data_IF_407137206926
#
_entry.id   IF_407137206926
#
_cell.length_a   1.000
_cell.length_b   1.000
_cell.length_c   1.000
_cell.angle_alpha   90.00
_cell.angle_beta   90.00
_cell.angle_gamma   90.00
#
_symmetry.space_group_name_H-M   'P 1'
#
loop_
_entity.id
_entity.type
_entity.pdbx_description
1 polymer ?
#
# COMPACT_ATOMS: atom_id res chain seq x y z
N UNK A 1 27.58 18.83 21.62
CA UNK A 1 26.12 19.33 21.03
C UNK A 1 26.13 18.60 19.61
N UNK A 2 25.68 17.46 19.17
CA UNK A 2 25.00 16.80 18.20
C UNK A 2 23.84 17.40 17.32
N UNK A 3 24.22 18.40 16.27
CA UNK A 3 23.14 18.87 15.63
C UNK A 3 22.37 17.96 14.86
N UNK A 4 21.46 17.83 15.76
CA UNK A 4 20.39 16.59 14.76
C UNK A 4 18.93 17.24 13.72
N UNK A 5 20.28 17.15 12.56
CA UNK A 5 19.53 17.92 11.24
C UNK A 5 18.14 17.11 11.14
N UNK A 6 17.28 17.92 11.83
CA UNK A 6 15.87 18.12 11.59
C UNK A 6 15.32 17.88 9.87
N UNK A 7 14.89 16.83 9.60
CA UNK A 7 14.66 16.51 8.00
C UNK A 7 13.69 17.48 7.90
N UNK A 8 13.26 18.40 6.36
CA UNK A 8 12.97 19.59 6.50
C UNK A 8 11.49 19.32 6.80
N UNK A 9 10.60 20.32 7.58
CA UNK A 9 9.44 20.39 7.82
C UNK A 9 8.32 19.80 6.33
N UNK A 10 8.97 20.62 4.84
CA UNK A 10 8.34 20.21 3.51
C UNK A 10 8.27 18.51 3.57
N UNK A 11 9.70 18.13 4.01
CA UNK A 11 9.78 16.74 3.09
C UNK A 11 8.66 15.76 3.89
N UNK A 12 8.39 16.01 5.25
CA UNK A 12 7.41 15.27 6.36
C UNK A 12 5.55 15.51 5.54
N UNK A 13 5.61 16.61 5.07
CA UNK A 13 4.34 17.09 4.48
C UNK A 13 3.97 16.23 3.18
N UNK A 14 4.73 16.24 2.05
CA UNK A 14 4.94 15.36 1.02
C UNK A 14 4.61 13.27 1.39
N UNK A 15 5.11 12.98 3.18
CA UNK A 15 5.25 11.73 3.07
C UNK A 15 3.51 10.94 3.57
N UNK A 16 3.55 12.49 4.43
CA UNK A 16 1.67 12.44 4.90
C UNK A 16 0.73 12.55 3.89
N UNK A 17 1.19 13.56 2.99
CA UNK A 17 0.28 13.80 1.72
C UNK A 17 0.01 12.33 0.89
N UNK A 18 1.06 11.69 0.31
CA UNK A 18 1.30 10.45 -0.40
C UNK A 18 0.17 9.32 0.64
N UNK A 19 0.43 9.56 1.91
CA UNK A 19 -0.79 8.26 3.03
C UNK A 19 -2.40 8.64 2.56
N UNK A 20 -2.66 10.01 2.23
CA UNK A 20 -3.51 10.23 1.99
C UNK A 20 -4.22 10.22 0.31
N UNK A 21 -3.27 9.97 -0.71
CA UNK A 21 -3.40 9.32 -1.83
C UNK A 21 -4.34 7.99 -1.72
N UNK A 22 -5.47 8.01 -2.46
CA UNK A 22 -6.25 7.03 -3.17
C UNK A 22 -6.85 6.52 -4.22
N UNK A 23 -6.41 5.04 -4.18
CA UNK A 23 -6.32 4.30 -5.01
C UNK A 23 -7.71 3.09 -5.05
N UNK A 24 -8.79 3.26 -6.01
CA UNK A 24 -9.91 2.66 -6.10
C UNK A 24 -10.83 3.37 -4.74
N UNK A 25 -10.54 4.73 -4.31
CA UNK A 25 -11.19 5.28 -2.80
C UNK A 25 -10.35 4.48 -1.75
N UNK A 26 -9.78 3.90 -2.27
CA UNK A 26 -8.54 3.36 -0.28
C UNK A 26 -7.59 4.17 -0.69
N UNK A 27 -7.76 5.00 0.87
CA UNK A 27 -6.30 4.99 1.07
C UNK A 27 -4.81 4.25 0.76
N UNK A 28 -3.42 4.88 0.41
CA UNK A 28 -2.94 4.04 0.03
C UNK A 28 -2.40 3.01 0.99
N UNK A 29 -1.97 3.18 2.44
CA UNK A 29 -1.62 2.14 3.04
C UNK A 29 -2.29 1.19 3.31
N UNK A 30 -3.65 1.30 2.91
CA UNK A 30 -4.65 0.40 2.80
C UNK A 30 -4.94 -0.78 1.60
N UNK A 31 -4.38 0.01 0.54
CA UNK A 31 -4.44 -0.79 -1.07
C UNK A 31 -2.90 -1.15 -0.79
N UNK A 32 -1.92 -1.09 0.16
CA UNK A 32 -0.45 -1.68 -0.11
C UNK A 32 -1.03 -2.61 0.51
N UNK A 33 -1.84 -2.85 1.61
CA UNK A 33 -2.07 -3.77 2.26
C UNK A 33 -2.69 -5.09 1.25
N UNK A 34 -3.86 -4.59 0.56
CA UNK A 34 -4.45 -5.48 -0.52
C UNK A 34 -3.57 -5.97 -1.77
N UNK A 35 -2.82 -5.58 -2.00
CA UNK A 35 -1.68 -5.73 -2.73
C UNK A 35 -0.49 -6.36 -2.11
N UNK A 36 0.13 -6.38 -1.15
CA UNK A 36 1.26 -7.05 -0.42
C UNK A 36 -0.32 -8.71 -0.08
N UNK A 37 -1.26 -8.61 0.00
CA UNK A 37 -1.75 -9.96 0.09
C UNK A 37 -1.62 -10.68 -1.10
N UNK A 38 -2.21 -9.97 -1.96
CA UNK A 38 -1.99 -10.51 -3.69
C UNK A 38 -0.58 -10.86 -3.91
N UNK A 39 0.27 -10.35 -3.88
CA UNK A 39 2.19 -10.63 -4.06
C UNK A 39 1.80 -11.80 -3.23
N UNK A 40 2.00 -12.56 -2.18
CA UNK A 40 1.82 -12.80 -1.56
C UNK A 40 1.35 -14.44 -1.43
N UNK A 41 0.05 -14.68 -2.15
CA UNK A 41 -0.63 -15.34 -2.81
C UNK A 41 0.23 -15.64 -4.13
N UNK A 42 -0.05 -14.65 -5.31
CA UNK A 42 1.18 -14.77 -6.15
C UNK A 42 2.10 -15.77 -6.25
N UNK A 43 3.06 -15.49 -5.33
CA UNK A 43 4.31 -16.26 -4.77
C UNK A 43 4.32 -17.47 -4.06
N UNK A 44 3.30 -17.60 -3.20
CA UNK A 44 3.26 -18.95 -2.71
C UNK A 44 2.32 -19.75 -3.93
N UNK A 45 1.82 -19.56 -5.08
CA UNK A 45 0.78 -20.24 -6.29
C UNK A 45 -0.61 -20.59 -5.44
N UNK A 46 -0.99 -19.28 -4.44
CA UNK A 46 -2.30 -20.28 -3.54
C UNK A 46 -3.48 -19.40 -3.68
N UNK A 47 -3.35 -18.50 -5.26
CA UNK A 47 -4.68 -17.98 -5.42
C UNK A 47 -5.57 -18.70 -5.68
N UNK A 48 -6.74 -18.75 -4.81
CA UNK A 48 -8.08 -19.19 -4.86
C UNK A 48 -8.49 -19.52 -6.31
N UNK A 49 -8.98 -20.27 -7.27
CA UNK A 49 -9.71 -20.18 -8.84
C UNK A 49 -11.36 -19.80 -8.33
N UNK A 50 -11.76 -19.61 -7.41
CA UNK A 50 -12.90 -19.16 -6.64
C UNK A 50 -13.46 -17.54 -7.18
N UNK A 51 -14.72 -17.34 -6.72
CA UNK A 51 -15.00 -16.07 -7.29
C UNK A 51 -14.37 -14.72 -6.04
N UNK A 52 -13.88 -15.46 -5.46
CA UNK A 52 -13.24 -14.56 -3.77
C UNK A 52 -11.27 -14.17 -4.24
N UNK A 53 -11.15 -15.22 -5.04
CA UNK A 53 -9.73 -14.75 -5.48
C UNK A 53 -9.30 -14.39 -6.38
N UNK A 54 -10.63 -14.53 -7.60
CA UNK A 54 -11.04 -14.02 -8.75
C UNK A 54 -11.21 -12.40 -8.68
N UNK A 55 -11.63 -12.30 -8.04
CA UNK A 55 -12.14 -10.64 -7.60
C UNK A 55 -11.08 -9.77 -6.89
N UNK A 56 -10.63 -10.80 -6.02
CA UNK A 56 -9.54 -10.29 -5.46
C UNK A 56 -8.07 -9.78 -6.24
N UNK A 57 -8.09 -10.61 -7.27
CA UNK A 57 -6.76 -10.24 -8.26
C UNK A 57 -7.36 -9.10 -9.48
N UNK A 58 -8.47 -8.80 -9.33
CA UNK A 58 -9.52 -7.74 -10.29
C UNK A 58 -9.31 -6.68 -9.39
N UNK A 59 -9.64 -6.23 -8.71
CA UNK A 59 -9.85 -5.13 -7.84
C UNK A 59 -8.71 -4.58 -7.60
N UNK A 60 -7.14 -5.48 -6.87
CA UNK A 60 -6.19 -4.85 -6.50
C UNK A 60 -5.53 -4.52 -7.96
#
# INVERSE_FOLDING_TARGET
>A
MTNMTQASATERKGASDLLRFKIFGMPLPLYAFALISLLLSHFNYAIPTDLVGGFALMFV
#
